data_IF_446290609402
#
_entry.id   IF_446290609402
#
_cell.length_a   1.000
_cell.length_b   1.000
_cell.length_c   1.000
_cell.angle_alpha   90.00
_cell.angle_beta   90.00
_cell.angle_gamma   90.00
#
_symmetry.space_group_name_H-M   'P 1'
#
loop_
_entity.id
_entity.type
_entity.pdbx_description
1 polymer ?
#
# COMPACT_ATOMS: atom_id res chain seq x y z
N UNK A 1 -6.90 15.94 4.76
CA UNK A 1 -7.58 15.82 3.26
C UNK A 1 -7.47 15.00 2.29
N UNK A 2 -6.43 15.26 1.60
CA UNK A 2 -5.72 13.87 0.58
C UNK A 2 -5.51 12.45 1.79
N UNK A 3 -4.74 12.45 2.59
CA UNK A 3 -4.48 11.44 3.29
C UNK A 3 -5.51 11.00 3.61
N UNK A 4 -6.34 11.68 4.32
CA UNK A 4 -7.66 10.93 4.90
C UNK A 4 -8.83 10.27 3.83
N UNK A 5 -8.61 10.39 2.55
CA UNK A 5 -9.59 10.01 1.80
C UNK A 5 -8.31 8.49 1.43
N UNK A 6 -7.23 8.39 1.60
CA UNK A 6 -6.60 7.28 1.12
C UNK A 6 -6.72 6.34 2.51
N UNK A 7 -6.50 6.82 3.43
CA UNK A 7 -7.10 6.12 5.01
C UNK A 7 -8.27 5.39 4.66
N UNK A 8 -9.63 6.37 4.67
CA UNK A 8 -10.28 5.61 3.94
C UNK A 8 -10.53 4.37 2.94
N UNK A 9 -9.77 4.49 1.98
CA UNK A 9 -9.52 3.76 0.64
C UNK A 9 -9.01 2.44 1.40
N UNK A 10 -8.15 2.33 2.10
CA UNK A 10 -7.03 1.07 2.50
C UNK A 10 -8.17 0.79 3.22
N UNK A 11 -8.72 1.44 4.52
CA UNK A 11 -10.17 0.53 5.57
C UNK A 11 -10.70 -0.47 3.94
N UNK A 12 -11.16 0.37 3.35
CA UNK A 12 -11.90 -0.42 2.87
C UNK A 12 -11.97 -1.91 1.45
N UNK A 13 -10.88 -1.31 1.28
CA UNK A 13 -10.25 -2.30 0.16
C UNK A 13 -9.14 -3.07 0.65
N UNK A 14 -8.50 -3.14 1.85
CA UNK A 14 -7.44 -4.04 2.12
C UNK A 14 -7.79 -4.87 3.52
N UNK A 15 -7.36 -6.19 3.48
CA UNK A 15 -7.94 -7.26 4.68
C UNK A 15 -7.76 -7.02 5.65
N UNK A 16 -8.17 -7.34 6.90
CA UNK A 16 -8.41 -6.98 8.14
C UNK A 16 -6.64 -7.02 8.93
N UNK A 17 -6.43 -6.89 9.81
CA UNK A 17 -4.89 -6.61 10.20
C UNK A 17 -3.91 -5.76 9.67
N UNK A 18 -4.54 -4.98 9.20
CA UNK A 18 -3.37 -3.62 8.55
C UNK A 18 -3.20 -2.60 9.43
N UNK A 19 -2.05 -1.99 9.50
CA UNK A 19 -1.93 -1.17 10.58
C UNK A 19 -1.33 0.21 9.27
N UNK A 20 -2.05 1.42 9.85
CA UNK A 20 -1.93 2.63 9.00
C UNK A 20 -0.97 3.36 10.01
N UNK A 21 -0.33 4.24 9.79
CA UNK A 21 0.72 5.00 9.94
C UNK A 21 -0.13 6.55 10.02
N UNK A 22 -0.64 7.61 10.99
CA UNK A 22 -1.14 8.11 11.18
C UNK A 22 -0.18 9.81 11.13
N UNK A 23 0.18 10.39 10.36
CA UNK A 23 1.21 11.70 10.40
C UNK A 23 0.89 12.53 10.09
N UNK A 24 1.11 13.64 11.20
CA UNK A 24 0.47 14.32 11.55
C UNK A 24 0.54 16.02 10.24
N UNK A 25 1.91 15.71 9.33
CA UNK A 25 2.06 16.31 8.32
C UNK A 25 2.43 15.47 6.90
N UNK A 26 3.03 15.74 5.94
CA UNK A 26 3.92 15.46 4.78
C UNK A 26 2.63 14.37 3.96
N UNK A 27 3.31 13.81 2.62
CA UNK A 27 2.51 13.14 2.07
C UNK A 27 2.29 11.63 2.04
N UNK A 28 2.82 10.97 2.63
CA UNK A 28 3.74 9.53 2.38
C UNK A 28 2.94 8.79 3.68
N UNK A 29 1.74 7.99 3.28
CA UNK A 29 1.47 7.04 4.41
C UNK A 29 2.08 5.68 4.48
N UNK A 30 2.35 5.39 5.57
CA UNK A 30 3.29 3.33 5.98
C UNK A 30 2.04 2.79 5.86
N UNK A 31 1.91 1.52 5.63
CA UNK A 31 1.25 0.79 5.60
C UNK A 31 1.55 -0.88 5.66
N UNK A 32 1.17 -1.01 7.26
CA UNK A 32 1.84 -2.32 7.80
C UNK A 32 1.25 -3.44 7.67
N UNK A 33 1.25 -4.42 6.61
CA UNK A 33 0.59 -5.87 6.43
C UNK A 33 0.48 -6.98 7.12
N UNK A 34 -0.34 -7.78 7.33
CA UNK A 34 0.33 -9.21 8.21
C UNK A 34 1.88 -9.73 7.61
N UNK A 35 2.47 -10.27 8.51
CA UNK A 35 3.90 -10.98 8.38
C UNK A 35 3.77 -11.66 7.43
N UNK A 36 2.96 -12.55 6.89
CA UNK A 36 2.85 -13.41 5.70
C UNK A 36 2.76 -12.69 4.50
N UNK A 37 2.29 -11.74 4.09
CA UNK A 37 2.30 -10.83 3.06
C UNK A 37 4.07 -10.28 2.41
N UNK A 38 4.38 -10.38 1.40
CA UNK A 38 5.60 -10.30 0.49
C UNK A 38 5.34 -9.08 -0.17
N UNK A 39 4.97 -7.98 -0.15
CA UNK A 39 5.20 -6.77 -0.78
C UNK A 39 6.45 -6.79 -2.06
N UNK A 40 7.01 -7.56 -2.07
CA UNK A 40 7.94 -7.42 -3.11
C UNK A 40 7.69 -8.47 -4.48
N UNK A 41 6.54 -9.39 -3.97
CA UNK A 41 6.31 -10.36 -5.20
C UNK A 41 4.53 -9.71 -4.92
N UNK A 42 4.32 -8.98 -4.65
CA UNK A 42 2.69 -8.14 -4.84
C UNK A 42 3.50 -7.15 -5.92
N UNK A 43 4.29 -5.92 -5.57
CA UNK A 43 5.22 -5.09 -5.91
C UNK A 43 5.09 -5.24 -7.44
N UNK A 44 5.96 -6.56 -7.81
CA UNK A 44 6.45 -7.64 -9.11
C UNK A 44 4.87 -7.76 -9.96
N UNK A 45 3.61 -8.50 -9.18
CA UNK A 45 2.70 -8.41 -10.01
C UNK A 45 1.78 -7.29 -10.38
N UNK A 46 2.09 -6.62 -9.71
CA UNK A 46 1.31 -5.29 -10.17
C UNK A 46 2.39 -4.24 -10.77
N UNK A 47 3.67 -4.20 -11.00
CA UNK A 47 4.36 -3.70 -12.03
C UNK A 47 4.23 -4.74 -13.48
N UNK A 48 3.33 -5.86 -13.51
CA UNK A 48 3.18 -5.65 -15.00
C UNK A 48 1.39 -5.44 -15.19
N UNK A 49 0.51 -4.85 -14.61
CA UNK A 49 -0.47 -3.92 -14.55
C UNK A 49 -0.08 -2.69 -14.61
N UNK A 50 1.04 -2.15 -15.11
CA UNK A 50 1.50 -0.67 -14.97
C UNK A 50 1.50 -0.34 -13.76
N UNK A 51 1.07 -0.51 -12.59
CA UNK A 51 1.34 -0.18 -11.37
C UNK A 51 2.53 -0.29 -10.11
N UNK A 52 2.97 0.72 -9.91
CA UNK A 52 4.17 0.75 -9.01
C UNK A 52 3.96 0.96 -7.83
N UNK A 53 4.34 0.15 -6.78
CA UNK A 53 4.24 0.51 -5.23
C UNK A 53 5.68 0.58 -5.06
N UNK A 54 5.65 1.19 -3.79
CA UNK A 54 7.00 1.08 -2.76
C UNK A 54 7.13 -0.01 -1.99
N UNK A 55 7.36 -1.03 -1.96
CA UNK A 55 7.64 -2.19 -0.67
C UNK A 55 8.93 -1.69 0.20
N UNK A 56 8.15 -1.33 1.47
CA UNK A 56 8.84 -1.31 2.66
C UNK A 56 10.44 -1.65 2.64
N UNK A 57 10.66 -2.73 1.86
CA UNK A 57 11.85 -3.34 1.70
C UNK A 57 12.75 -2.51 0.91
N UNK A 58 12.56 -1.97 0.11
CA UNK A 58 13.16 -0.20 -0.77
C UNK A 58 13.73 0.17 0.47
N UNK A 59 13.26 0.61 1.79
CA UNK A 59 13.35 1.65 2.80
C UNK A 59 14.53 0.66 3.88
N UNK A 60 15.01 -0.29 3.53
CA UNK A 60 15.41 -0.88 4.29
C UNK A 60 16.65 -1.51 4.00
N UNK A 61 18.44 -1.05 4.43
CA UNK A 61 19.67 -1.58 3.60
C UNK A 61 19.14 -3.58 4.05
N UNK A 62 19.24 -4.01 5.18
CA UNK A 62 18.73 -5.17 5.38
C UNK A 62 17.52 -5.97 5.22
N UNK A 63 16.40 -5.74 4.16
CA UNK A 63 15.74 -6.06 3.33
C UNK A 63 14.50 -6.21 4.68
N UNK A 64 14.71 -5.64 5.85
CA UNK A 64 13.31 -5.67 6.45
C UNK A 64 12.09 -5.20 6.09
N UNK A 65 11.15 -5.29 6.87
CA UNK A 65 9.96 -4.76 6.16
C UNK A 65 9.04 -4.85 4.87
N UNK A 66 8.70 -6.74 4.69
CA UNK A 66 8.86 -7.23 3.64
C UNK A 66 7.23 -7.15 3.25
N UNK A 67 6.45 -6.75 4.15
CA UNK A 67 5.33 -6.79 4.49
C UNK A 67 4.91 -5.75 4.34
N UNK A 68 5.78 -4.16 4.41
CA UNK A 68 5.33 -3.12 4.39
C UNK A 68 5.17 -2.45 3.28
N UNK A 69 4.34 -1.61 3.15
CA UNK A 69 4.14 -0.41 1.47
C UNK A 69 3.87 0.80 1.82
N UNK A 70 4.35 1.58 1.01
CA UNK A 70 4.36 2.91 1.44
C UNK A 70 3.60 3.79 0.00
N UNK A 71 2.97 4.68 0.62
CA UNK A 71 1.60 4.62 -0.30
C UNK A 71 1.88 6.55 -0.30
N UNK A 72 1.82 6.82 -1.84
CA UNK A 72 2.50 8.58 -2.22
C UNK A 72 0.90 9.10 -2.22
N UNK A 73 0.38 9.96 -1.47
CA UNK A 73 -1.17 10.66 -1.07
C UNK A 73 -1.01 12.13 -1.78
N UNK A 74 0.41 12.64 -2.09
CA UNK A 74 0.64 14.07 -2.69
C UNK A 74 -0.18 14.31 -3.89
N UNK A 75 -0.35 13.16 -4.28
CA UNK A 75 -1.20 13.42 -5.51
C UNK A 75 -3.13 13.29 -5.19
N UNK A 76 -3.55 14.32 -6.20
CA UNK A 76 -4.86 14.53 -5.97
C UNK A 76 -5.71 12.90 -6.54
N UNK A 77 -6.84 12.67 -5.30
CA UNK A 77 -7.17 11.32 -5.66
C UNK A 77 -8.75 11.56 -6.45
N UNK A 78 -8.04 10.97 -7.50
CA UNK A 78 -8.58 10.44 -8.58
C UNK A 78 -9.33 9.26 -8.62
N UNK A 79 -10.70 8.89 -9.37
CA UNK A 79 -10.99 7.64 -9.84
C UNK A 79 -9.85 6.65 -10.33
N UNK A 80 -8.51 6.71 -11.21
CA UNK A 80 -7.49 6.35 -11.65
C UNK A 80 -7.10 5.88 -10.21
N UNK A 81 -6.67 6.84 -9.17
CA UNK A 81 -5.94 6.42 -7.60
C UNK A 81 -6.50 5.68 -7.08
N UNK A 82 -7.87 5.60 -7.54
CA UNK A 82 -9.08 4.74 -6.47
C UNK A 82 -8.88 2.86 -7.16
N UNK A 83 -8.85 3.14 -8.74
CA UNK A 83 -9.06 2.30 -9.18
C UNK A 83 -7.48 1.28 -8.97
N UNK A 84 -6.33 2.18 -8.89
CA UNK A 84 -5.36 1.35 -8.38
C UNK A 84 -4.90 0.76 -6.85
N UNK A 85 -5.98 1.70 -5.65
CA UNK A 85 -6.61 0.96 -4.37
C UNK A 85 -6.89 -0.24 -4.46
N UNK A 86 -7.71 -0.20 -5.68
CA UNK A 86 -8.84 -1.43 -5.15
C UNK A 86 -7.70 -2.43 -5.56
N UNK A 87 -7.51 -2.53 -6.73
CA UNK A 87 -6.15 -3.77 -7.14
C UNK A 87 -4.89 -3.79 -6.24
N UNK A 88 -4.45 -3.24 -5.87
CA UNK A 88 -3.49 -3.17 -4.71
C UNK A 88 -4.07 -3.70 -3.31
N UNK A 89 -5.14 -3.70 -3.27
CA UNK A 89 -6.15 -4.51 -1.89
C UNK A 89 -6.32 -5.60 -2.27
N UNK A 90 -6.95 -5.90 -3.46
CA UNK A 90 -7.06 -7.26 -4.22
C UNK A 90 -5.81 -8.18 -4.35
N UNK A 91 -4.95 -7.79 -5.13
CA UNK A 91 -3.22 -8.07 -4.76
C UNK A 91 -2.78 -8.86 -3.12
N UNK A 92 -3.28 -7.65 -2.60
CA UNK A 92 -2.79 -7.66 -1.04
C UNK A 92 -3.62 -9.15 -0.18
N UNK A 93 -5.05 -9.16 -1.06
CA UNK A 93 -5.77 -10.42 -0.18
C UNK A 93 -5.18 -11.74 -0.61
N UNK A 94 -5.14 -11.88 -2.05
CA UNK A 94 -4.79 -13.13 -2.90
C UNK A 94 -3.56 -13.60 -2.38
N UNK A 95 -2.00 -12.52 -1.76
CA UNK A 95 -1.03 -13.23 -0.97
C UNK A 95 -0.92 -13.58 0.36
N UNK A 96 -2.25 -13.13 0.90
CA UNK A 96 -2.71 -13.45 1.80
C UNK A 96 -3.44 -15.00 2.49
N UNK A 97 -3.84 -15.61 1.11
CA UNK A 97 -4.42 -16.75 0.91
C UNK A 97 -3.03 -17.53 0.72
#
# INVERSE_FOLDING_TARGET
RNIEIYTCWLREFFPCGICVTRPKGGFMLWVELPEQVDMVCVAKQLCRLKIQVAPGSLFSAAGKYRNCVRINCALPPTEKHKAVMVKLGEAVKVAME
#
